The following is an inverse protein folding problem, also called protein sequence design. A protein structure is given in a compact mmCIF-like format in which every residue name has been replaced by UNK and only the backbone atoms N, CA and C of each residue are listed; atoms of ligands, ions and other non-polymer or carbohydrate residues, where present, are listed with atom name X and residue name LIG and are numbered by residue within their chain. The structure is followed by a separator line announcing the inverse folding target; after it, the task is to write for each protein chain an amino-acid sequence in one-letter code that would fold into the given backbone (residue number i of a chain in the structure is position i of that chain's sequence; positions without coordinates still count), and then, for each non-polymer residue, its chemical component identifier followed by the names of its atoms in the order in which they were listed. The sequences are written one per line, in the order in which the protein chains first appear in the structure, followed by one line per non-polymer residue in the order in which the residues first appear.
data_IF_208623994420
#
_entry.id   IF_208623994420
#
_cell.length_a   1.000
_cell.length_b   1.000
_cell.length_c   1.000
_cell.angle_alpha   90.00
_cell.angle_beta   90.00
_cell.angle_gamma   90.00
#
_symmetry.space_group_name_H-M   'P 1'
#
loop_
_entity.id
_entity.type
_entity.pdbx_description
1 polymer ?
#
# COMPACT_ATOMS: atom_id res chain seq x y z
N UNK A 1 20.02 -19.76 -12.37
CA UNK A 1 20.26 -18.54 -12.10
C UNK A 1 19.23 -17.91 -11.09
N UNK A 2 17.65 -18.05 -11.55
CA UNK A 2 16.81 -17.79 -11.06
C UNK A 2 16.34 -18.81 -10.10
N UNK A 3 16.75 -20.00 -9.83
CA UNK A 3 16.95 -20.83 -8.42
C UNK A 3 17.87 -20.46 -7.79
N UNK A 4 18.86 -19.51 -7.78
CA UNK A 4 19.61 -19.28 -6.66
C UNK A 4 18.91 -17.89 -6.30
N UNK A 5 18.41 -17.01 -6.40
CA UNK A 5 17.50 -15.75 -5.76
C UNK A 5 16.87 -16.74 -5.33
N UNK A 6 15.24 -17.26 -5.91
CA UNK A 6 14.95 -18.01 -4.90
C UNK A 6 14.79 -18.45 -3.93
N UNK A 7 15.72 -19.17 -4.12
CA UNK A 7 17.01 -20.25 -2.55
C UNK A 7 17.19 -19.09 -2.02
N UNK A 8 17.71 -18.30 -1.71
CA UNK A 8 18.41 -17.15 -1.00
C UNK A 8 17.19 -16.47 -0.29
N UNK A 9 15.43 -16.24 -1.26
CA UNK A 9 15.04 -15.41 -1.09
C UNK A 9 13.75 -16.08 0.40
N UNK A 10 13.97 -17.29 -0.04
CA UNK A 10 13.39 -18.63 0.64
C UNK A 10 14.02 -18.85 2.12
N UNK A 11 15.21 -18.78 1.89
CA UNK A 11 15.90 -19.54 3.18
C UNK A 11 15.98 -17.88 4.05
N UNK A 12 15.72 -16.41 3.33
CA UNK A 12 16.14 -15.40 4.22
C UNK A 12 14.76 -14.99 4.92
N UNK A 13 13.83 -15.18 4.44
CA UNK A 13 11.88 -15.18 4.59
C UNK A 13 12.40 -15.81 6.05
N UNK A 14 12.89 -15.61 6.80
CA UNK A 14 12.26 -16.14 8.73
C UNK A 14 11.42 -15.36 9.70
N UNK A 15 10.97 -15.88 10.91
CA UNK A 15 10.53 -15.22 11.99
C UNK A 15 10.59 -13.65 12.51
N UNK A 16 12.53 -13.98 12.23
CA UNK A 16 13.10 -12.84 12.57
C UNK A 16 12.76 -11.66 11.59
N UNK A 17 12.15 -11.87 10.41
CA UNK A 17 12.11 -10.64 9.50
C UNK A 17 10.95 -10.98 8.68
N UNK A 18 10.17 -11.11 9.54
CA UNK A 18 9.15 -11.61 8.03
C UNK A 18 8.36 -10.43 7.36
N UNK A 19 7.84 -10.95 6.17
CA UNK A 19 7.08 -10.01 5.13
C UNK A 19 5.60 -9.79 5.93
N UNK A 20 5.66 -8.22 5.64
CA UNK A 20 3.76 -7.88 6.53
C UNK A 20 3.07 -7.25 5.42
N UNK A 21 2.14 -8.05 5.05
CA UNK A 21 1.23 -7.99 3.89
C UNK A 21 1.04 -6.40 4.20
N UNK A 22 0.58 -5.79 2.61
CA UNK A 22 0.60 -4.28 2.78
C UNK A 22 -0.34 -3.77 1.83
N UNK A 23 -0.77 -2.74 1.26
CA UNK A 23 -1.02 -2.50 0.42
C UNK A 23 -1.30 -0.58 -0.20
N UNK A 24 -0.86 -0.68 -1.06
CA UNK A 24 -1.09 1.17 -1.58
C UNK A 24 -1.57 1.41 -2.80
N UNK A 25 -2.45 2.52 -2.71
CA UNK A 25 -2.67 3.21 -4.13
C UNK A 25 -2.75 4.36 -4.74
N UNK A 26 -2.28 4.41 -5.65
CA UNK A 26 -1.84 5.48 -6.55
C UNK A 26 -3.02 6.10 -7.15
N UNK A 27 -3.33 7.07 -7.10
CA UNK A 27 -4.62 8.04 -7.19
C UNK A 27 -4.39 9.16 -7.68
N UNK A 28 -4.51 9.28 -9.01
CA UNK A 28 -4.51 10.03 -10.14
C UNK A 28 -5.66 10.64 -10.94
N UNK A 29 -5.70 12.06 -10.86
CA UNK A 29 -6.53 12.57 -11.95
C UNK A 29 -5.51 13.87 -12.93
N UNK A 30 -6.37 14.10 -13.97
CA UNK A 30 -5.89 15.09 -14.64
C UNK A 30 -6.25 16.52 -14.06
N UNK A 31 -4.77 17.08 -14.20
CA UNK A 31 -4.24 18.43 -13.43
C UNK A 31 -4.39 19.48 -14.86
N UNK A 32 -4.16 20.64 -14.46
CA UNK A 32 -3.59 21.56 -15.06
C UNK A 32 -2.74 21.85 -16.13
N UNK A 33 -1.37 20.72 -15.39
CA UNK A 33 -0.59 20.85 -16.32
C UNK A 33 0.20 19.20 -16.24
N UNK A 34 -0.70 18.69 -16.47
CA UNK A 34 -1.15 17.51 -17.12
C UNK A 34 -1.38 16.30 -15.71
N UNK A 35 -1.06 14.95 -15.95
CA UNK A 35 -1.41 13.80 -15.05
C UNK A 35 -0.79 14.12 -13.41
N UNK A 36 -1.89 14.35 -12.60
CA UNK A 36 -0.77 14.25 -11.05
C UNK A 36 -1.61 13.56 -10.08
N UNK A 37 -0.66 12.73 -9.16
CA UNK A 37 -1.24 11.76 -8.01
C UNK A 37 -1.47 12.50 -6.49
N UNK A 38 -1.67 11.60 -6.17
CA UNK A 38 -1.93 12.16 -4.26
C UNK A 38 -0.95 11.56 -3.72
N UNK A 39 -0.11 12.68 -3.03
CA UNK A 39 0.56 11.81 -2.10
C UNK A 39 0.98 12.65 -0.49
N UNK A 40 0.66 11.98 0.08
CA UNK A 40 0.63 12.74 1.51
C UNK A 40 2.10 12.64 2.20
N UNK A 41 2.35 14.06 2.98
CA UNK A 41 3.95 13.70 3.69
C UNK A 41 3.52 13.47 5.16
N UNK A 42 4.25 12.24 5.76
CA UNK A 42 4.41 11.60 6.76
C UNK A 42 5.03 12.48 7.78
N UNK A 43 4.17 13.17 8.63
CA UNK A 43 4.66 13.87 9.88
C UNK A 43 4.33 12.97 11.32
N UNK A 44 4.19 12.17 10.85
CA UNK A 44 4.18 11.37 12.74
C UNK A 44 5.21 10.76 13.07
N UNK A 45 5.44 10.52 14.40
CA UNK A 45 6.77 9.65 15.19
C UNK A 45 7.06 8.91 14.55
N UNK A 46 5.97 7.70 13.85
CA UNK A 46 5.98 6.51 13.86
C UNK A 46 7.45 6.01 13.10
N UNK A 47 8.14 4.86 13.95
CA UNK A 47 9.67 4.46 13.09
C UNK A 47 9.86 4.31 11.86
N UNK A 48 9.22 4.01 11.00
CA UNK A 48 8.90 4.43 9.39
C UNK A 48 8.92 5.64 8.64
N UNK A 49 9.87 5.93 7.28
CA UNK A 49 8.82 7.27 6.43
C UNK A 49 8.75 8.06 7.29
N UNK A 50 9.26 8.89 8.27
CA UNK A 50 8.79 9.89 9.30
C UNK A 50 9.24 10.93 8.28
N UNK A 51 8.16 12.00 7.57
CA UNK A 51 9.00 13.25 7.07
C UNK A 51 9.14 13.22 5.78
N UNK A 52 8.59 11.61 5.00
CA UNK A 52 8.73 11.23 3.67
C UNK A 52 7.16 11.60 3.60
N UNK A 53 7.78 11.12 1.87
CA UNK A 53 5.83 11.55 1.18
C UNK A 53 5.96 10.32 0.53
N UNK A 54 4.47 9.83 0.99
CA UNK A 54 3.74 8.71 0.68
C UNK A 54 2.57 8.72 0.25
N UNK A 55 2.14 7.29 -0.61
CA UNK A 55 0.86 6.95 -1.62
C UNK A 55 0.13 6.92 -0.15
N UNK A 56 -0.99 7.00 -0.14
CA UNK A 56 -2.27 6.09 0.44
C UNK A 56 -2.33 4.73 0.60
N UNK A 57 -1.98 4.29 1.98
CA UNK A 57 -1.85 2.56 2.33
C UNK A 57 -1.86 2.52 3.30
N UNK A 58 -1.09 1.07 3.24
CA UNK A 58 -1.25 0.46 4.92
C UNK A 58 -1.14 -0.73 4.85
N UNK A 59 -0.95 -1.33 6.23
CA UNK A 59 -0.64 -2.82 6.42
C UNK A 59 -2.33 -3.47 6.39
N UNK A 60 -2.31 -4.58 5.39
CA UNK A 60 -3.44 -5.34 5.35
C UNK A 60 -4.02 -6.15 6.66
N UNK A 61 -5.36 -5.57 7.03
CA UNK A 61 -5.62 -6.44 8.06
C UNK A 61 -6.40 -7.82 8.25
N UNK A 62 -6.29 -8.30 9.55
CA UNK A 62 -7.29 -9.80 9.42
C UNK A 62 -8.52 -9.54 8.52
N UNK A 63 -9.40 -8.71 9.65
CA UNK A 63 -10.41 -8.04 8.70
C UNK A 63 -10.80 -7.63 7.45
N UNK A 64 -9.70 -7.90 6.76
CA UNK A 64 -9.66 -6.85 5.22
C UNK A 64 -9.59 -8.18 4.23
N UNK A 65 -9.68 -9.37 4.78
CA UNK A 65 -9.97 -10.32 4.55
C UNK A 65 -11.90 -11.13 3.99
N UNK A 66 -11.90 -11.27 2.90
CA UNK A 66 -13.06 -12.20 2.78
C UNK A 66 -13.38 -13.18 3.99
N UNK A 67 -14.97 -13.34 4.17
CA UNK A 67 -15.33 -14.11 5.02
C UNK A 67 -15.47 -15.32 4.71
N UNK A 68 -15.38 -15.74 3.35
CA UNK A 68 -15.08 -17.15 2.89
C UNK A 68 -13.68 -17.36 3.34
N UNK A 69 -13.25 -16.90 3.35
CA UNK A 69 -11.32 -17.37 3.87
C UNK A 69 -10.21 -16.31 3.32
N UNK A 70 -9.32 -17.10 3.58
CA UNK A 70 -7.71 -16.46 3.34
C UNK A 70 -7.89 -15.74 2.08
N UNK A 71 -7.75 -14.52 1.36
CA UNK A 71 -7.61 -13.82 0.13
C UNK A 71 -6.60 -12.79 -0.03
N UNK A 72 -5.35 -13.22 -0.33
CA UNK A 72 -4.59 -11.70 0.11
C UNK A 72 -4.85 -10.71 -0.80
N UNK A 73 -5.47 -11.11 -2.52
CA UNK A 73 -5.57 -10.28 -3.31
C UNK A 73 -6.63 -9.24 -3.34
N UNK A 74 -7.63 -10.27 -2.92
CA UNK A 74 -9.22 -9.47 -2.24
C UNK A 74 -8.60 -8.15 -1.26
N UNK A 75 -7.52 -9.23 0.24
CA UNK A 75 -7.86 -8.44 1.14
C UNK A 75 -6.89 -7.15 0.83
N UNK A 76 -6.15 -7.25 0.16
CA UNK A 76 -5.21 -5.82 -0.57
C UNK A 76 -5.87 -5.12 -1.56
N UNK A 77 -7.31 -5.36 -2.29
CA UNK A 77 -8.01 -4.43 -2.33
C UNK A 77 -8.85 -3.35 -1.68
N UNK A 78 -9.16 -4.10 -0.45
CA UNK A 78 -10.03 -3.62 0.62
C UNK A 78 -9.13 -2.69 1.55
N UNK A 79 -7.47 -3.41 1.67
CA UNK A 79 -6.61 -2.23 2.56
C UNK A 79 -6.88 -1.25 2.21
N UNK A 80 -6.31 -1.26 0.59
CA UNK A 80 -6.11 -0.36 -0.07
C UNK A 80 -7.20 1.30 0.22
N UNK A 81 -8.70 0.25 -0.26
CA UNK A 81 -10.19 1.03 -0.03
C UNK A 81 -9.98 1.78 1.23
N UNK A 82 -9.90 0.58 2.23
CA UNK A 82 -10.13 1.20 3.56
C UNK A 82 -8.69 2.70 4.02
N UNK A 83 -7.70 2.19 3.67
CA UNK A 83 -6.37 3.51 4.13
C UNK A 83 -6.57 4.52 3.54
N UNK A 84 -7.19 4.65 2.09
CA UNK A 84 -7.67 5.95 1.33
C UNK A 84 -8.54 6.61 1.76
N UNK A 85 -9.30 5.84 2.78
CA UNK A 85 -10.55 6.52 3.58
C UNK A 85 -9.87 7.09 4.85
N UNK A 86 -9.18 6.50 5.73
CA UNK A 86 -8.78 6.56 6.70
C UNK A 86 -7.95 7.69 6.71
N UNK A 87 -6.62 7.69 5.91
CA UNK A 87 -5.70 8.25 5.74
C UNK A 87 -6.40 10.16 4.90
N UNK A 88 -7.02 9.82 3.67
CA UNK A 88 -7.12 11.31 3.45
C UNK A 88 -8.62 11.87 3.03
N UNK A 89 -9.32 10.91 3.43
CA UNK A 89 -10.86 10.66 3.61
C UNK A 89 -11.74 10.89 2.19
N UNK A 90 -11.56 9.53 1.02
CA UNK A 90 -11.33 9.39 -0.06
C UNK A 90 -12.19 8.32 0.00
N UNK A 91 -13.59 8.31 -0.62
CA UNK A 91 -14.22 6.68 -1.05
C UNK A 91 -13.93 6.41 -2.22
N UNK A 92 -13.25 5.40 -2.43
CA UNK A 92 -13.17 4.96 -3.59
C UNK A 92 -13.83 3.71 -4.05
N UNK A 93 -13.86 3.44 -5.40
CA UNK A 93 -14.42 1.90 -5.87
C UNK A 93 -13.81 1.19 -5.76
N UNK A 94 -14.18 -0.07 -5.26
CA UNK A 94 -13.10 -1.11 -5.30
C UNK A 94 -12.87 -1.67 -7.02
N UNK A 95 -13.48 -1.74 -7.37
CA UNK A 95 -14.07 -1.90 -9.05
C UNK A 95 -12.63 -0.93 -9.92
N UNK A 96 -12.50 0.58 -9.14
CA UNK A 96 -11.87 1.26 -10.12
C UNK A 96 -10.42 0.84 -9.82
N UNK A 97 -9.86 -0.24 -8.93
CA UNK A 97 -8.70 -0.15 -8.63
C UNK A 97 -7.97 -1.42 -9.71
N UNK A 98 -7.11 -0.79 -10.29
CA UNK A 98 -5.71 -1.63 -11.48
C UNK A 98 -4.92 -1.79 -10.84
N UNK A 99 -4.45 -3.34 -10.93
CA UNK A 99 -3.24 -4.16 -9.66
C UNK A 99 -2.36 -3.16 -10.71
N UNK A 100 -0.95 -2.90 -10.42
CA UNK A 100 0.09 -2.21 -11.05
C UNK A 100 1.48 -3.01 -10.51
N UNK A 101 1.48 -3.45 -9.28
CA UNK A 101 2.76 -3.93 -9.07
C UNK A 101 3.01 -4.81 -7.85
N UNK A 102 3.56 -5.92 -7.64
CA UNK A 102 3.69 -6.37 -5.94
C UNK A 102 5.49 -6.08 -5.81
N UNK A 103 6.05 -5.69 -4.83
CA UNK A 103 7.04 -5.40 -4.49
C UNK A 103 7.64 -6.40 -3.29
N UNK A 104 8.34 -6.63 -3.12
CA UNK A 104 9.26 -7.79 -2.01
C UNK A 104 10.10 -7.05 -1.72
N UNK A 105 10.69 -6.33 -0.27
CA UNK A 105 11.78 -5.80 -0.40
C UNK A 105 13.15 -7.20 0.57
N UNK A 106 14.28 -6.39 0.34
CA UNK A 106 15.42 -7.76 0.73
C UNK A 106 15.05 -7.53 2.53
N UNK A 107 15.59 -8.71 2.71
CA UNK A 107 15.63 -9.39 3.78
C UNK A 107 16.48 -8.39 5.05
N UNK A 108 17.04 -7.53 4.13
CA UNK A 108 18.14 -6.36 5.08
C UNK A 108 17.50 -5.04 5.55
N UNK A 109 16.36 -4.80 4.86
CA UNK A 109 15.35 -4.06 4.91
C UNK A 109 14.59 -3.46 6.35
N UNK A 110 14.71 -2.92 7.15
CA UNK A 110 14.21 -2.82 8.88
C UNK A 110 12.88 -3.26 9.20
N UNK A 111 11.67 -2.68 8.26
CA UNK A 111 10.81 -3.14 7.66
C UNK A 111 10.23 -3.67 6.69
N UNK A 112 9.58 -5.63 6.62
CA UNK A 112 9.64 -5.71 5.22
C UNK A 112 8.21 -5.70 4.83
N UNK A 113 7.66 -4.51 3.91
CA UNK A 113 6.18 -4.65 4.17
C UNK A 113 6.46 -5.40 2.42
N UNK A 114 5.31 -6.25 1.98
CA UNK A 114 5.08 -6.97 0.84
C UNK A 114 3.96 -6.02 0.31
N UNK A 115 3.98 -5.54 -0.73
CA UNK A 115 3.31 -4.29 -0.95
C UNK A 115 2.46 -4.41 -2.57
N UNK A 116 1.46 -4.45 -2.38
CA UNK A 116 0.44 -4.54 -3.69
C UNK A 116 0.00 -3.64 -4.04
N UNK A 117 0.59 -3.22 -5.10
CA UNK A 117 -0.06 -2.05 -5.63
C UNK A 117 -0.58 -1.68 -6.69
N UNK A 118 -1.73 -0.86 -6.26
CA UNK A 118 -3.13 -0.31 -7.16
C UNK A 118 -3.55 0.55 -7.75
N UNK A 119 -3.63 1.44 -9.00
CA UNK A 119 -4.05 2.67 -9.76
C UNK A 119 -5.50 2.64 -9.51
N UNK A 120 -5.77 4.02 -9.40
CA UNK A 120 -7.32 4.14 -9.52
C UNK A 120 -7.49 5.67 -9.69
N UNK A 121 -8.72 6.00 -10.53
CA UNK A 121 -8.98 7.31 -10.88
C UNK A 121 -9.15 8.08 -9.08
N UNK A 122 -8.37 9.16 -8.64
CA UNK A 122 -9.00 9.88 -7.36
C UNK A 122 -10.24 10.68 -7.73
N UNK A 123 -11.57 10.50 -6.81
CA UNK A 123 -12.38 10.61 -6.54
C UNK A 123 -12.68 11.95 -5.83
N UNK A 124 -12.72 13.20 -6.87
CA UNK A 124 -13.63 14.44 -6.72
C UNK A 124 -11.75 15.14 -6.51
N UNK A 125 -11.65 16.42 -6.03
CA UNK A 125 -10.66 17.05 -6.02
C UNK A 125 -9.68 17.88 -4.21
N UNK A 126 -11.17 17.71 -3.41
CA UNK A 126 -10.77 17.91 -2.38
C UNK A 126 -9.94 16.34 -1.38
N UNK A 127 -9.17 17.16 -1.02
CA UNK A 127 -8.34 15.90 0.30
C UNK A 127 -8.23 16.21 1.58
N UNK A 128 -9.14 15.60 2.57
CA UNK A 128 -8.95 16.02 4.19
C UNK A 128 -7.85 15.19 4.61
N UNK A 129 -6.92 15.75 5.40
CA UNK A 129 -5.46 14.63 5.42
C UNK A 129 -5.43 14.43 7.41
N UNK A 130 -5.57 13.38 7.40
CA UNK A 130 -5.20 12.42 8.85
C UNK A 130 -3.91 13.37 9.10
N UNK A 131 -4.62 13.87 10.94
CA UNK A 131 -3.44 14.94 11.51
C UNK A 131 -2.42 13.83 11.78
N UNK A 132 -1.48 12.43 11.69
CA UNK A 132 -0.73 11.72 11.41
C UNK A 132 0.14 11.85 10.51
N UNK A 133 -0.78 12.44 9.23
CA UNK A 133 0.12 12.37 7.99
C UNK A 133 0.71 13.96 7.36
#
# INVERSE_FOLDING_TARGET
MASRIEDWIDSHDSAENPLIPAATVLLIRDGDRGLETLMMRRNSKLSFAEGMWVFPGGRIDDEDHPVSGPDVLAASVTAAVREAKEEADLDIEAESLVYYSHWLPPVQAPKRFSTWFYVAPAPGTDVTVDRGE
#
